data_IF_683288543260
#
_entry.id   IF_683288543260
#
_cell.length_a   1.000
_cell.length_b   1.000
_cell.length_c   1.000
_cell.angle_alpha   90.00
_cell.angle_beta   90.00
_cell.angle_gamma   90.00
#
_symmetry.space_group_name_H-M   'P 1'
#
loop_
_entity.id
_entity.type
_entity.pdbx_description
1 polymer ?
#
# COMPACT_ATOMS: atom_id res chain seq x y z
N UNK A 1 -0.56 -6.90 3.67
CA UNK A 1 -1.28 -8.12 2.70
C UNK A 1 -3.25 -7.86 3.46
N UNK A 2 -3.44 -7.42 4.71
CA UNK A 2 -4.25 -7.27 4.79
C UNK A 2 -5.33 -6.01 4.05
N UNK A 3 -4.68 -5.09 3.06
CA UNK A 3 -5.26 -4.03 2.31
C UNK A 3 -5.77 -4.77 1.28
N UNK A 4 -5.11 -5.31 0.88
CA UNK A 4 -5.73 -6.02 -0.91
C UNK A 4 -6.81 -7.67 -0.29
N UNK A 5 -7.21 -7.90 0.81
CA UNK A 5 -7.78 -8.55 1.56
C UNK A 5 -9.04 -7.68 1.65
N UNK A 6 -9.24 -7.10 2.15
CA UNK A 6 -9.85 -6.31 3.11
C UNK A 6 -10.93 -5.24 1.63
N UNK A 7 -10.00 -5.09 0.59
CA UNK A 7 -10.27 -3.82 -0.52
C UNK A 7 -11.27 -4.68 -1.52
N UNK A 8 -10.65 -6.27 -1.84
CA UNK A 8 -10.65 -7.11 -2.96
C UNK A 8 -12.12 -7.87 -2.57
N UNK A 9 -13.19 -6.95 -2.74
CA UNK A 9 -14.65 -7.89 -3.30
C UNK A 9 -14.40 -8.57 -4.14
N UNK A 10 -13.87 -9.93 -3.66
CA UNK A 10 -13.63 -10.93 -5.03
C UNK A 10 -14.80 -11.46 -5.63
N UNK A 11 -15.45 -10.57 -6.57
CA UNK A 11 -16.90 -10.73 -7.31
C UNK A 11 -16.21 -11.98 -8.20
N UNK A 12 -16.32 -13.34 -7.78
CA UNK A 12 -15.98 -14.37 -8.31
C UNK A 12 -14.69 -14.87 -9.38
N UNK A 13 -14.07 -13.87 -9.53
CA UNK A 13 -12.74 -13.99 -10.62
C UNK A 13 -11.79 -14.72 -10.33
N UNK A 14 -11.40 -15.88 -11.16
CA UNK A 14 -10.02 -16.61 -10.18
C UNK A 14 -8.81 -16.03 -11.10
N UNK A 15 -8.45 -15.20 -10.20
CA UNK A 15 -7.01 -14.46 -10.09
C UNK A 15 -6.00 -14.78 -9.87
N UNK A 16 -5.41 -14.68 -10.52
CA UNK A 16 -3.74 -15.69 -10.21
C UNK A 16 -3.30 -14.04 -9.17
N UNK A 17 -2.96 -14.61 -8.32
CA UNK A 17 -2.56 -13.78 -7.04
C UNK A 17 -0.97 -13.98 -7.11
N UNK A 18 -0.09 -13.52 -6.78
CA UNK A 18 1.54 -12.99 -6.54
C UNK A 18 2.02 -12.30 -5.82
N UNK A 19 2.64 -12.30 -4.62
CA UNK A 19 3.59 -11.77 -4.06
C UNK A 19 4.60 -10.72 -4.78
N UNK A 20 4.62 -9.86 -4.80
CA UNK A 20 5.69 -9.07 -5.32
C UNK A 20 6.51 -7.92 -4.64
N UNK A 21 7.81 -8.89 -4.45
CA UNK A 21 8.80 -7.91 -3.76
C UNK A 21 9.65 -6.87 -4.53
N UNK A 22 9.23 -5.57 -3.70
CA UNK A 22 9.96 -4.88 -4.78
C UNK A 22 11.20 -3.78 -3.55
N UNK A 23 12.49 -4.16 -4.24
CA UNK A 23 13.63 -3.99 -3.95
C UNK A 23 13.89 -2.40 -3.99
N UNK A 24 14.04 -1.89 -2.44
CA UNK A 24 14.44 -0.32 -2.53
C UNK A 24 15.93 0.26 -1.92
N UNK A 25 16.55 0.40 -3.01
CA UNK A 25 17.50 1.15 -2.80
C UNK A 25 17.51 1.74 -1.42
N UNK A 26 18.70 1.67 -0.62
CA UNK A 26 18.86 2.04 0.88
C UNK A 26 19.08 3.74 0.85
N UNK A 27 19.56 4.67 -0.20
CA UNK A 27 19.47 5.66 -0.44
C UNK A 27 18.24 6.46 -0.51
N UNK A 28 17.09 5.45 -1.34
CA UNK A 28 15.95 6.10 -1.75
C UNK A 28 14.71 6.23 -0.57
N UNK A 29 15.28 4.19 -0.03
CA UNK A 29 14.75 4.43 1.19
C UNK A 29 14.77 5.76 2.48
N UNK A 30 16.33 6.09 2.30
CA UNK A 30 16.72 6.93 3.08
C UNK A 30 15.82 8.29 3.18
N UNK A 31 15.61 8.86 1.70
CA UNK A 31 15.05 9.73 1.53
C UNK A 31 13.62 10.02 1.14
N UNK A 32 12.87 8.84 1.69
CA UNK A 32 11.59 8.84 1.62
C UNK A 32 10.86 10.31 1.99
N UNK A 33 9.39 10.39 2.60
CA UNK A 33 8.78 11.51 2.99
C UNK A 33 7.98 10.26 3.94
N UNK A 34 7.59 10.54 5.41
CA UNK A 34 6.82 9.84 6.37
C UNK A 34 5.78 11.05 6.64
N UNK A 35 4.87 10.44 6.76
CA UNK A 35 3.81 10.75 7.67
C UNK A 35 3.00 10.03 8.40
N UNK A 36 2.88 10.79 9.80
CA UNK A 36 2.36 10.54 11.00
C UNK A 36 0.81 10.46 10.59
N UNK A 37 0.33 9.66 11.57
CA UNK A 37 -1.21 10.28 11.59
C UNK A 37 -1.58 10.99 12.41
N UNK A 38 -0.86 11.79 13.23
CA UNK A 38 -0.82 13.33 13.35
C UNK A 38 -0.65 14.49 12.14
N UNK A 39 0.15 14.17 11.35
CA UNK A 39 0.29 14.53 9.77
C UNK A 39 -1.16 14.94 8.96
N UNK A 40 -2.26 13.89 9.48
CA UNK A 40 -2.82 13.73 8.12
C UNK A 40 -4.76 14.42 8.71
N UNK A 41 -4.76 14.82 7.95
CA UNK A 41 -6.21 15.33 7.76
C UNK A 41 -7.35 14.36 8.56
N UNK A 42 -7.76 14.89 9.23
CA UNK A 42 -9.14 14.68 9.90
C UNK A 42 -10.12 13.57 8.98
N UNK A 43 -10.19 12.57 8.96
CA UNK A 43 -11.23 11.43 8.28
C UNK A 43 -10.19 10.62 7.24
N UNK A 44 -8.67 10.90 7.26
CA UNK A 44 -8.42 10.04 5.80
C UNK A 44 -8.34 8.64 6.27
N UNK A 45 -8.66 8.45 7.23
CA UNK A 45 -9.12 6.58 7.79
C UNK A 45 -10.31 6.07 7.24
N UNK A 46 -11.32 7.26 6.79
CA UNK A 46 -12.74 7.00 6.24
C UNK A 46 -12.64 5.82 5.44
N UNK A 47 -13.72 4.59 6.00
CA UNK A 47 -13.44 3.74 4.80
C UNK A 47 -15.75 3.91 4.85
N UNK A 48 -16.25 4.14 3.24
CA UNK A 48 -15.10 4.11 2.36
C UNK A 48 -14.19 5.40 2.14
N UNK A 49 -13.02 5.20 1.51
CA UNK A 49 -12.42 6.12 1.10
C UNK A 49 -12.79 7.72 1.15
N UNK A 50 -12.45 8.52 1.75
CA UNK A 50 -12.82 10.11 1.61
C UNK A 50 -12.10 10.67 0.45
N UNK A 51 -12.41 11.89 0.49
CA UNK A 51 -11.38 12.92 -0.29
C UNK A 51 -10.35 13.51 0.56
N UNK A 52 -10.14 13.38 1.87
CA UNK A 52 -9.05 13.72 2.85
C UNK A 52 -7.98 13.04 2.41
N UNK A 53 -7.56 11.83 2.52
CA UNK A 53 -6.76 10.82 2.11
C UNK A 53 -6.59 11.27 0.05
N UNK A 54 -6.82 11.30 -0.24
CA UNK A 54 -7.25 11.19 -2.10
C UNK A 54 -6.62 12.36 -1.96
N UNK A 55 -6.81 13.54 -1.69
CA UNK A 55 -6.30 14.98 -1.63
C UNK A 55 -4.27 14.80 -1.13
N UNK A 56 -4.41 14.56 -0.01
CA UNK A 56 -2.74 13.91 0.26
C UNK A 56 -2.26 12.95 -0.23
N UNK A 57 -2.60 12.55 -1.28
CA UNK A 57 -1.80 11.10 -2.17
C UNK A 57 -1.39 11.93 -3.34
N UNK A 58 -3.05 12.82 -3.66
CA UNK A 58 -2.28 13.81 -5.04
C UNK A 58 -1.42 14.65 -4.79
N UNK A 59 -1.90 15.39 -4.38
CA UNK A 59 -0.69 16.57 -3.80
C UNK A 59 0.70 16.09 -3.62
N UNK A 60 0.79 15.17 -3.08
CA UNK A 60 2.06 14.50 -3.10
C UNK A 60 2.51 13.82 -4.61
N UNK A 61 1.70 13.22 -5.24
CA UNK A 61 2.17 12.33 -5.84
C UNK A 61 2.49 13.22 -7.48
N UNK A 62 1.61 14.64 -7.54
CA UNK A 62 1.83 15.55 -8.56
C UNK A 62 3.31 16.68 -7.96
N UNK A 63 3.58 16.86 -6.94
CA UNK A 63 4.80 17.62 -6.21
C UNK A 63 6.10 16.50 -6.72
N UNK A 64 5.89 15.24 -7.10
CA UNK A 64 6.63 14.89 -7.63
C UNK A 64 8.37 14.80 -6.68
N UNK A 65 8.35 15.18 -5.50
CA UNK A 65 9.62 15.68 -4.99
C UNK A 65 10.37 14.30 -3.99
N UNK A 66 9.31 13.20 -3.58
CA UNK A 66 10.10 12.32 -2.70
C UNK A 66 9.22 10.73 -4.09
N UNK A 67 10.54 9.97 -4.46
CA UNK A 67 10.05 8.42 -4.83
C UNK A 67 8.80 7.93 -4.27
N UNK A 68 8.95 7.77 -2.66
CA UNK A 68 8.32 6.65 -1.42
C UNK A 68 7.47 7.89 -0.53
N UNK A 69 6.44 7.96 -0.34
CA UNK A 69 5.69 8.31 0.74
C UNK A 69 5.54 7.18 1.81
N UNK A 70 5.91 6.83 2.99
CA UNK A 70 5.51 5.93 4.14
C UNK A 70 4.45 6.82 5.10
N UNK A 71 3.15 5.95 4.94
CA UNK A 71 1.97 6.24 6.16
C UNK A 71 1.26 5.05 6.56
N UNK A 72 1.24 5.56 7.87
CA UNK A 72 -0.56 4.40 8.34
C UNK A 72 -1.17 4.22 7.39
N UNK A 73 -1.15 2.99 7.85
CA UNK A 73 -2.40 1.83 7.14
C UNK A 73 -3.47 2.23 7.37
N UNK A 74 -4.92 2.88 6.54
CA UNK A 74 -6.23 3.03 7.04
C UNK A 74 -7.15 1.98 8.01
N UNK A 75 -6.15 0.55 7.78
CA UNK A 75 -6.84 -1.20 8.41
C UNK A 75 -6.19 -1.12 9.36
N UNK A 76 -4.72 -0.65 10.00
CA UNK A 76 -4.13 -1.16 11.08
C UNK A 76 -3.02 -0.16 11.29
N UNK A 77 -3.89 1.14 11.76
CA UNK A 77 -2.78 2.03 11.62
C UNK A 77 -1.32 1.84 12.69
N UNK A 78 -1.34 0.58 12.82
CA UNK A 78 0.14 0.28 13.79
C UNK A 78 1.14 -0.36 12.55
N UNK A 79 0.28 -0.43 11.53
CA UNK A 79 1.28 -0.64 10.28
C UNK A 79 1.73 -0.01 9.23
N UNK A 80 2.71 0.45 8.51
CA UNK A 80 3.04 1.84 7.52
C UNK A 80 2.76 0.89 6.53
N UNK A 81 2.33 1.51 5.46
CA UNK A 81 2.42 1.06 3.77
C UNK A 81 3.20 2.32 2.67
N UNK A 82 3.55 1.73 1.89
CA UNK A 82 4.59 2.58 1.38
C UNK A 82 3.71 3.09 -0.41
N UNK A 83 3.40 4.51 -0.56
CA UNK A 83 3.05 4.88 -1.84
C UNK A 83 4.46 4.73 -2.93
N UNK A 84 4.45 4.65 -3.88
CA UNK A 84 5.69 4.62 -5.19
C UNK A 84 5.25 5.73 -6.29
N UNK A 85 5.85 6.81 -6.26
CA UNK A 85 5.74 7.90 -7.18
C UNK A 85 6.50 7.16 -8.47
N UNK A 86 5.25 6.37 -9.37
CA UNK A 86 6.07 5.57 -10.80
C UNK A 86 6.74 6.81 -11.75
N UNK A 87 6.50 8.63 -11.55
CA UNK A 87 6.29 9.50 -12.45
C UNK A 87 7.87 9.88 -11.71
N UNK A 88 8.91 9.81 -10.77
CA UNK A 88 10.02 10.05 -9.87
C UNK A 88 11.09 9.42 -10.40
N UNK A 89 12.03 10.10 -11.03
CA UNK A 89 12.96 9.44 -11.48
C UNK A 89 13.93 8.51 -10.65
N UNK A 90 13.90 8.22 -8.90
CA UNK A 90 14.60 7.57 -8.55
C UNK A 90 13.43 6.02 -8.38
N UNK A 91 12.39 6.36 -9.09
CA UNK A 91 11.41 5.28 -8.87
C UNK A 91 11.73 4.11 -9.77
N UNK A 92 12.46 4.43 -10.86
CA UNK A 92 13.42 3.45 -12.22
C UNK A 92 14.29 2.69 -11.37
N UNK A 93 14.97 3.33 -10.20
CA UNK A 93 15.66 2.14 -10.01
C UNK A 93 15.19 1.26 -8.60
N UNK A 94 14.04 1.16 -8.62
CA UNK A 94 13.21 0.08 -7.71
C UNK A 94 13.29 -1.08 -8.40
N UNK A 95 13.46 -2.58 -8.02
CA UNK A 95 13.08 -4.11 -8.68
C UNK A 95 12.46 -4.42 -8.28
N UNK A 96 11.01 -5.15 -8.95
CA UNK A 96 10.46 -5.67 -8.79
C UNK A 96 10.62 -7.10 -9.22
N UNK A 97 10.03 -8.37 -8.42
CA UNK A 97 10.63 -9.89 -8.32
C UNK A 97 9.39 -10.16 -8.21
N UNK A 98 8.66 -10.90 -8.86
CA UNK A 98 7.50 -11.90 -8.77
C UNK A 98 7.91 -13.06 -8.11
N UNK A 99 7.07 -12.75 -6.80
CA UNK A 99 7.40 -14.04 -5.50
C UNK A 99 6.72 -15.13 -6.18
N UNK A 100 6.46 -15.90 -5.10
CA UNK A 100 5.22 -17.23 -4.89
C UNK A 100 3.67 -16.75 -5.35
N UNK A 101 3.50 -17.75 -6.10
CA UNK A 101 1.59 -17.59 -6.33
C UNK A 101 1.04 -17.66 -4.67
N UNK A 102 0.28 -16.84 -4.38
CA UNK A 102 -0.38 -16.63 -3.01
C UNK A 102 -2.04 -17.01 -3.62
N UNK A 103 -2.61 -18.41 -2.83
CA UNK A 103 -3.88 -18.24 -2.28
C UNK A 103 -4.27 -18.15 -1.50
N UNK A 104 -5.12 -17.12 -1.13
CA UNK A 104 -5.78 -16.74 0.34
C UNK A 104 -6.80 -17.72 0.72
N UNK A 105 -7.26 -18.78 0.21
CA UNK A 105 -8.19 -19.75 0.67
C UNK A 105 -8.12 -20.63 1.28
N UNK A 106 -6.52 -20.79 1.26
CA UNK A 106 -5.32 -22.00 1.40
C UNK A 106 -4.91 -21.58 3.20
N UNK A 107 -4.61 -19.84 3.04
CA UNK A 107 -3.91 -19.13 4.44
C UNK A 107 -4.90 -19.01 5.31
N UNK A 108 -6.25 -18.69 5.13
CA UNK A 108 -7.95 -18.20 5.86
C UNK A 108 -8.47 -19.66 5.99
N UNK A 109 -7.74 -20.41 7.16
CA UNK A 109 -8.59 -21.60 7.42
C UNK A 109 -9.73 -20.97 8.31
N UNK A 110 -10.93 -20.55 7.82
CA UNK A 110 -12.23 -20.49 8.27
C UNK A 110 -12.79 -22.02 9.38
N UNK A 111 -12.13 -21.18 10.58
CA UNK A 111 -12.80 -22.14 12.08
C UNK A 111 -14.35 -22.46 11.47
N UNK A 112 -14.65 -23.34 10.88
CA UNK A 112 -15.90 -24.19 10.77
C UNK A 112 -15.56 -25.10 11.53
N UNK A 113 -16.42 -25.12 12.94
CA UNK A 113 -16.62 -26.30 13.47
C UNK A 113 -17.91 -25.44 14.48
N UNK A 114 -18.74 -25.29 15.02
CA UNK A 114 -19.69 -26.87 14.93
C UNK A 114 -21.18 -26.31 14.21
#
# INVERSE_FOLDING_TARGET
>A
MLETVAHIDSHGLPLNRYVVWIDVPDDVWGARRVLKEEDLPGGWDAIPHGMASTQVGSDWYNANQEALLELPSAIVPEESIVLINAKHKDAKRLKATTGRRIDYNMVLRTLTET
#
